data_IF_410976410223
#
_entry.id   IF_410976410223
#
_cell.length_a   1.000
_cell.length_b   1.000
_cell.length_c   1.000
_cell.angle_alpha   90.00
_cell.angle_beta   90.00
_cell.angle_gamma   90.00
#
_symmetry.space_group_name_H-M   'P 1'
#
loop_
_entity.id
_entity.type
_entity.pdbx_description
1 polymer ?
#
# COMPACT_ATOMS: atom_id res chain seq x y z
N UNK A 1 13.39 -1.90 -32.65
CA UNK A 1 13.02 -1.70 -31.33
C UNK A 1 12.90 -3.23 -30.34
N UNK A 2 13.73 -2.81 -29.19
CA UNK A 2 13.40 -4.06 -28.34
C UNK A 2 11.73 -4.96 -27.59
N UNK A 3 11.92 -5.89 -28.08
CA UNK A 3 10.54 -6.11 -27.36
C UNK A 3 10.15 -7.24 -26.49
N UNK A 4 9.21 -6.85 -25.78
CA UNK A 4 9.05 -7.53 -24.13
C UNK A 4 7.24 -8.19 -24.39
N UNK A 5 7.70 -9.38 -24.00
CA UNK A 5 6.35 -10.07 -23.36
C UNK A 5 5.74 -9.71 -22.42
N UNK A 6 4.38 -9.66 -22.50
CA UNK A 6 3.16 -9.10 -21.54
C UNK A 6 2.83 -10.43 -21.44
N UNK A 7 2.46 -10.88 -20.12
CA UNK A 7 1.55 -11.98 -19.95
C UNK A 7 0.25 -11.72 -18.82
N UNK A 8 -0.72 -12.08 -18.79
CA UNK A 8 -2.32 -11.76 -18.33
C UNK A 8 -1.86 -12.57 -16.83
N UNK A 9 -2.35 -11.95 -15.60
CA UNK A 9 -2.50 -12.74 -14.86
C UNK A 9 -2.55 -14.11 -14.32
N UNK A 10 -1.52 -14.70 -13.84
CA UNK A 10 -1.93 -16.81 -13.96
C UNK A 10 -2.78 -16.68 -12.62
N UNK A 11 -3.81 -17.72 -13.28
CA UNK A 11 -4.54 -17.94 -12.25
C UNK A 11 -4.38 -18.68 -10.71
N UNK A 12 -3.91 -18.18 -10.35
CA UNK A 12 -3.40 -18.76 -8.75
C UNK A 12 -4.63 -18.40 -8.12
N UNK A 13 -5.12 -19.53 -6.92
CA UNK A 13 -6.02 -19.17 -5.90
C UNK A 13 -5.33 -18.12 -5.10
N UNK A 14 -6.46 -17.33 -5.13
CA UNK A 14 -6.22 -16.03 -3.77
C UNK A 14 -6.27 -16.66 -3.05
N UNK A 15 -5.07 -16.30 -1.96
CA UNK A 15 -5.35 -16.64 -0.37
C UNK A 15 -5.76 -15.16 -0.43
N UNK A 16 -7.05 -16.13 0.34
CA UNK A 16 -8.19 -14.94 1.13
C UNK A 16 -7.51 -14.72 2.50
N UNK A 17 -6.84 -13.26 2.05
CA UNK A 17 -6.40 -12.04 3.26
C UNK A 17 -7.41 -11.42 3.77
N UNK A 18 -8.45 -11.36 5.03
CA UNK A 18 -8.92 -10.76 5.49
C UNK A 18 -8.79 -9.11 5.56
N UNK A 19 -9.39 -8.46 4.79
CA UNK A 19 -8.80 -7.31 4.45
C UNK A 19 -9.96 -5.98 4.79
N UNK A 20 -9.88 -5.22 5.44
CA UNK A 20 -10.55 -4.37 6.13
C UNK A 20 -11.44 -3.59 5.42
N UNK A 21 -10.99 -2.62 4.01
CA UNK A 21 -11.30 -1.90 3.16
C UNK A 21 -12.45 -2.54 2.55
N UNK A 22 -13.06 -1.52 2.39
CA UNK A 22 -14.08 -1.56 1.11
C UNK A 22 -13.79 -2.46 0.07
N UNK A 23 -14.61 -3.39 -0.14
CA UNK A 23 -14.66 -4.63 -1.37
C UNK A 23 -14.40 -3.75 -2.37
N UNK A 24 -15.35 -2.38 -2.68
CA UNK A 24 -14.75 -1.69 -4.05
C UNK A 24 -13.41 -1.54 -4.44
N UNK A 25 -12.55 -0.74 -3.03
CA UNK A 25 -11.31 -0.71 -3.12
C UNK A 25 -10.12 -1.66 -3.47
N UNK A 26 -10.50 -2.67 -2.84
CA UNK A 26 -9.74 -4.03 -3.21
C UNK A 26 -9.44 -4.95 -4.16
N UNK A 27 -8.42 -4.81 -4.74
CA UNK A 27 -8.50 -6.00 -6.08
C UNK A 27 -8.51 -7.28 -5.42
N UNK A 28 -8.32 -8.20 -6.07
CA UNK A 28 -8.82 -9.62 -5.29
C UNK A 28 -7.77 -10.30 -4.50
N UNK A 29 -6.82 -9.57 -4.61
CA UNK A 29 -5.18 -9.88 -3.58
C UNK A 29 -5.34 -9.15 -2.81
N UNK A 30 -6.22 -8.14 -2.47
CA UNK A 30 -6.07 -7.20 -1.28
C UNK A 30 -5.46 -5.45 -1.65
N UNK A 31 -5.13 -5.81 -2.53
CA UNK A 31 -4.09 -4.39 -2.94
C UNK A 31 -5.84 -3.43 -2.99
N UNK A 32 -5.40 -1.81 -3.14
CA UNK A 32 -5.90 -0.93 -3.18
C UNK A 32 -5.01 0.46 -3.73
N UNK A 33 -5.28 1.07 -4.29
CA UNK A 33 -4.36 2.61 -4.40
C UNK A 33 -4.93 3.51 -4.18
N UNK A 34 -3.68 4.29 -3.29
CA UNK A 34 -3.67 5.76 -2.13
C UNK A 34 -3.16 6.48 -3.10
N UNK A 35 -3.44 7.90 -3.35
CA UNK A 35 -2.74 8.73 -3.40
C UNK A 35 -2.73 9.83 -2.95
N UNK A 36 -1.57 10.55 -2.40
CA UNK A 36 -1.22 11.91 -1.90
C UNK A 36 -0.47 12.99 -2.16
N UNK A 37 -1.30 14.01 -2.35
CA UNK A 37 -0.31 15.47 -3.05
C UNK A 37 0.13 15.72 -1.94
N UNK A 38 1.60 15.15 -2.14
CA UNK A 38 2.34 15.74 -1.18
C UNK A 38 3.49 14.71 -1.07
N UNK A 39 4.56 14.28 -0.15
CA UNK A 39 4.94 13.43 0.47
C UNK A 39 4.71 13.08 1.61
N UNK A 40 5.01 11.43 2.07
CA UNK A 40 5.38 10.92 3.63
C UNK A 40 6.40 10.81 3.80
N UNK A 41 6.92 11.83 5.01
CA UNK A 41 8.40 11.51 6.02
C UNK A 41 8.23 10.90 6.63
N UNK A 42 9.01 9.50 6.50
CA UNK A 42 9.00 8.00 7.23
C UNK A 42 9.90 8.52 7.91
N UNK A 43 10.47 8.13 9.68
CA UNK A 43 11.43 7.49 10.38
C UNK A 43 12.92 6.95 9.44
N UNK A 44 14.15 7.70 9.87
CA UNK A 44 15.35 6.64 9.73
C UNK A 44 15.36 5.40 10.00
N UNK A 45 15.61 4.32 9.35
CA UNK A 45 15.88 2.58 9.82
C UNK A 45 16.71 2.83 11.06
N UNK A 46 16.41 2.84 11.88
CA UNK A 46 17.26 2.69 13.24
C UNK A 46 18.72 1.31 12.89
N UNK A 47 19.79 2.00 13.08
CA UNK A 47 20.53 1.23 13.11
C UNK A 47 21.19 0.17 13.92
N UNK A 48 19.99 0.11 14.84
CA UNK A 48 20.38 -1.22 16.07
C UNK A 48 19.15 -2.30 15.47
N UNK A 49 18.55 -2.10 14.54
CA UNK A 49 17.69 -2.93 13.38
C UNK A 49 18.28 -3.27 12.41
N UNK A 50 19.75 -3.29 11.94
CA UNK A 50 20.05 -3.76 10.89
C UNK A 50 20.72 -5.28 11.35
N UNK A 51 20.12 -6.04 10.13
CA UNK A 51 20.39 -7.42 10.32
C UNK A 51 21.85 -7.45 10.68
N UNK A 52 22.83 -8.16 11.73
CA UNK A 52 24.17 -8.27 11.47
C UNK A 52 24.73 -8.89 10.15
N UNK A 53 25.46 -8.91 9.42
CA UNK A 53 25.28 -9.46 8.06
C UNK A 53 26.03 -10.98 8.04
N UNK A 54 25.17 -11.70 9.22
CA UNK A 54 25.47 -12.99 9.38
C UNK A 54 23.76 -13.65 9.49
N UNK A 55 23.07 -12.77 9.07
CA UNK A 55 21.39 -13.63 8.62
C UNK A 55 21.31 -13.31 7.28
N UNK A 56 21.83 -14.00 6.15
CA UNK A 56 21.77 -14.11 4.86
C UNK A 56 20.69 -15.07 5.01
N UNK A 57 19.42 -14.18 4.90
CA UNK A 57 18.01 -15.56 4.43
C UNK A 57 16.55 -15.57 4.97
N UNK A 58 16.81 -14.11 5.65
CA UNK A 58 15.36 -13.27 5.92
C UNK A 58 14.48 -12.17 5.61
N UNK A 59 14.26 -12.41 4.33
CA UNK A 59 13.76 -11.11 3.31
C UNK A 59 12.84 -10.83 3.70
N UNK A 60 12.36 -10.81 5.02
CA UNK A 60 11.25 -10.24 5.63
C UNK A 60 10.97 -8.75 5.31
N UNK A 61 9.99 -8.33 4.75
CA UNK A 61 10.11 -6.79 4.28
C UNK A 61 9.67 -6.05 5.74
N UNK A 62 10.11 -5.40 6.15
CA UNK A 62 10.23 -4.21 7.18
C UNK A 62 8.64 -2.91 6.51
N UNK A 63 7.82 -3.45 7.78
CA UNK A 63 6.82 -2.13 7.60
C UNK A 63 7.19 -1.03 8.27
N UNK A 64 6.25 -0.18 8.50
CA UNK A 64 6.20 1.22 8.62
C UNK A 64 4.71 1.72 9.21
N UNK A 65 4.33 1.26 10.47
CA UNK A 65 3.13 2.38 10.56
C UNK A 65 2.54 3.30 10.73
N UNK A 66 2.27 4.06 9.18
CA UNK A 66 1.91 5.25 9.19
C UNK A 66 0.92 5.80 9.86
N UNK A 67 0.15 5.22 10.12
CA UNK A 67 -1.06 6.18 10.09
C UNK A 67 -2.61 4.73 9.70
N UNK A 68 -3.70 5.34 9.99
CA UNK A 68 -4.99 4.56 9.32
C UNK A 68 -5.84 5.75 8.35
N UNK A 69 -7.12 4.56 7.62
CA UNK A 69 -7.80 5.47 6.89
C UNK A 69 -9.73 4.52 7.67
N UNK A 70 -10.16 5.74 7.18
CA UNK A 70 -11.40 6.26 8.29
C UNK A 70 -12.47 6.23 6.91
N UNK A 71 -13.91 5.13 6.90
CA UNK A 71 -14.64 5.36 6.20
C UNK A 71 -15.94 5.90 7.14
N UNK A 72 -16.17 7.13 7.50
CA UNK A 72 -17.23 6.92 8.62
C UNK A 72 -18.80 6.76 8.09
N UNK A 73 -18.78 6.80 7.05
CA UNK A 73 -20.34 6.55 6.15
C UNK A 73 -20.32 5.23 5.70
N UNK A 74 -19.24 4.27 5.24
CA UNK A 74 -18.96 3.03 4.91
C UNK A 74 -19.93 2.05 5.36
N UNK A 75 -20.70 1.17 5.68
CA UNK A 75 -21.46 0.30 6.04
C UNK A 75 -21.06 -0.80 5.20
N UNK A 76 -20.82 -2.33 5.19
CA UNK A 76 -20.54 -3.73 4.83
C UNK A 76 -21.65 -4.07 4.68
N UNK A 77 -23.01 -4.01 5.64
CA UNK A 77 -24.40 -3.99 5.52
C UNK A 77 -24.91 -3.86 3.98
N UNK A 78 -24.82 -3.18 3.67
CA UNK A 78 -24.86 -1.59 2.89
C UNK A 78 -24.18 -1.51 1.96
N UNK A 79 -24.09 -2.26 0.52
CA UNK A 79 -23.40 -2.25 -0.48
C UNK A 79 -23.99 -1.48 -1.51
N UNK A 80 -24.73 -1.04 -1.62
CA UNK A 80 -25.54 -0.20 -2.56
C UNK A 80 -25.62 1.81 -2.39
N UNK A 81 -25.07 1.72 -1.20
CA UNK A 81 -24.83 3.32 -0.75
C UNK A 81 -23.52 3.40 -1.38
N UNK A 82 -23.14 4.46 -2.54
CA UNK A 82 -21.80 5.15 -2.58
C UNK A 82 -21.54 6.17 -2.15
N UNK A 83 -22.70 6.92 -0.74
CA UNK A 83 -22.52 8.06 -0.08
C UNK A 83 -21.34 8.33 0.44
N UNK A 84 -20.52 6.94 0.91
CA UNK A 84 -19.54 6.96 1.96
C UNK A 84 -18.18 7.16 0.65
N UNK A 85 -17.93 7.30 -0.59
CA UNK A 85 -16.71 7.62 -1.42
C UNK A 85 -16.81 8.74 -1.38
N UNK A 86 -17.74 9.81 -1.16
CA UNK A 86 -17.26 10.88 -0.85
C UNK A 86 -16.63 11.59 0.24
N UNK A 87 -16.34 10.71 1.33
CA UNK A 87 -15.37 11.42 2.76
C UNK A 87 -14.77 10.10 3.14
N UNK A 88 -13.51 10.49 3.44
CA UNK A 88 -12.45 9.36 3.82
C UNK A 88 -11.35 10.28 4.95
N UNK A 89 -11.06 9.73 5.53
CA UNK A 89 -10.38 10.76 6.76
C UNK A 89 -9.07 9.23 6.85
N UNK A 90 -7.64 10.11 6.24
CA UNK A 90 -6.54 9.63 6.68
C UNK A 90 -5.75 9.98 7.73
N UNK A 91 -5.78 9.39 9.11
CA UNK A 91 -4.77 10.04 9.89
C UNK A 91 -3.40 9.72 10.37
N UNK A 92 -2.43 10.38 10.31
CA UNK A 92 -1.40 10.38 10.11
C UNK A 92 -0.21 10.87 11.25
N UNK A 93 0.44 9.65 11.75
CA UNK A 93 1.05 10.24 13.29
C UNK A 93 -0.72 10.52 14.78
N UNK A 94 0.05 11.11 15.25
CA UNK A 94 -0.97 11.74 16.14
C UNK A 94 -1.83 12.98 15.87
N UNK A 95 -1.03 14.00 14.67
CA UNK A 95 -1.25 15.22 15.27
C UNK A 95 -2.22 15.61 13.87
N UNK A 96 -1.57 14.90 12.35
CA UNK A 96 -2.26 15.32 11.22
C UNK A 96 -3.42 14.02 10.71
N UNK A 97 -5.04 14.79 10.66
CA UNK A 97 -5.70 14.37 9.61
C UNK A 97 -5.66 15.11 7.77
N UNK A 98 -6.03 14.31 6.96
CA UNK A 98 -6.52 14.66 5.85
C UNK A 98 -7.68 13.84 5.02
N UNK A 99 -8.51 14.79 4.87
CA UNK A 99 -9.79 14.65 4.31
C UNK A 99 -9.54 14.26 2.57
N UNK A 100 -10.04 12.92 2.19
CA UNK A 100 -10.29 12.87 1.04
C UNK A 100 -11.30 12.01 0.07
N UNK A 101 -11.17 11.39 -0.57
CA UNK A 101 -12.30 10.59 -1.26
C UNK A 101 -12.21 10.03 -2.58
N UNK A 102 -12.99 8.57 -2.18
CA UNK A 102 -12.72 7.61 -3.33
C UNK A 102 -13.14 8.04 -4.64
N UNK A 103 -12.69 7.75 -5.92
CA UNK A 103 -12.81 8.13 -7.06
C UNK A 103 -12.55 6.83 -7.92
N UNK A 104 -13.27 6.82 -8.82
CA UNK A 104 -13.08 5.71 -9.97
C UNK A 104 -12.41 5.99 -11.02
N UNK A 105 -11.19 5.41 -11.31
CA UNK A 105 -10.53 6.18 -12.51
C UNK A 105 -10.90 6.14 -13.81
N UNK A 106 -10.36 6.73 -14.44
CA UNK A 106 -11.49 7.01 -16.11
C UNK A 106 -10.56 5.53 -17.14
N UNK A 107 -9.57 5.46 -16.74
CA UNK A 107 -9.12 4.49 -16.84
C UNK A 107 -8.18 3.79 -16.04
N UNK A 108 -8.92 2.16 -15.96
CA UNK A 108 -8.43 1.05 -14.98
C UNK A 108 -6.50 1.31 -15.14
N UNK A 109 -6.14 1.13 -14.03
CA UNK A 109 -4.54 0.56 -14.09
C UNK A 109 -4.18 -0.54 -13.94
N UNK A 110 -2.78 -1.14 -14.78
CA UNK A 110 -2.30 -2.28 -14.48
C UNK A 110 -1.50 -2.00 -13.88
N UNK A 111 -1.47 -3.24 -12.60
CA UNK A 111 0.12 -3.04 -11.48
C UNK A 111 0.82 -4.51 -12.76
N UNK A 112 1.94 -4.01 -12.98
CA UNK A 112 2.93 -4.93 -13.87
C UNK A 112 3.72 -5.19 -13.10
N UNK A 113 4.80 -6.26 -12.94
CA UNK A 113 5.90 -6.92 -12.41
C UNK A 113 6.50 -7.77 -13.68
N UNK A 114 7.94 -7.72 -13.15
CA UNK A 114 8.83 -8.00 -14.24
C UNK A 114 8.99 -9.69 -13.63
N UNK A 115 9.09 -10.75 -14.12
CA UNK A 115 8.96 -12.14 -13.58
C UNK A 115 10.45 -12.29 -13.48
N UNK A 116 11.04 -13.13 -12.66
CA UNK A 116 12.19 -13.84 -12.20
C UNK A 116 11.80 -14.80 -13.40
N UNK A 117 13.07 -14.98 -13.95
CA UNK A 117 13.03 -16.66 -14.63
C UNK A 117 13.61 -17.50 -13.63
N UNK A 118 12.67 -18.70 -13.35
CA UNK A 118 13.40 -19.69 -11.98
C UNK A 118 13.68 -20.54 -13.08
N UNK A 119 14.20 -20.54 -14.37
CA UNK A 119 15.09 -21.61 -14.91
C UNK A 119 16.79 -21.46 -14.40
N UNK A 120 17.00 -20.11 -14.11
CA UNK A 120 18.64 -19.75 -13.28
C UNK A 120 18.63 -19.94 -12.01
N UNK A 121 18.52 -21.48 -11.49
CA UNK A 121 19.15 -22.11 -10.47
C UNK A 121 20.14 -21.61 -9.62
N UNK A 122 19.99 -21.27 -8.30
CA UNK A 122 20.98 -21.18 -7.08
C UNK A 122 22.36 -21.21 -7.79
N UNK A 123 22.30 -20.21 -8.23
CA UNK A 123 23.85 -19.81 -8.52
C UNK A 123 24.19 -17.87 -7.78
N UNK A 124 24.54 -18.31 -6.54
CA UNK A 124 25.53 -16.98 -5.81
C UNK A 124 25.72 -16.13 -7.50
N UNK A 125 25.49 -15.14 -7.83
CA UNK A 125 26.37 -14.15 -8.83
C UNK A 125 26.61 -13.15 -8.06
N UNK A 126 27.69 -13.02 -7.65
CA UNK A 126 28.32 -11.66 -7.19
C UNK A 126 27.53 -10.34 -7.83
N UNK A 127 27.42 -9.17 -7.18
CA UNK A 127 27.38 -8.63 -8.04
C UNK A 127 28.44 -8.01 -9.09
N UNK A 128 28.78 -8.20 -10.07
CA UNK A 128 30.05 -7.63 -10.68
C UNK A 128 29.98 -8.57 -12.48
N UNK A 129 28.90 -7.94 -12.80
CA UNK A 129 28.37 -8.93 -14.60
C UNK A 129 27.99 -7.23 -15.33
N UNK A 130 28.78 -6.73 -15.88
CA UNK A 130 28.78 -5.70 -17.04
C UNK A 130 29.02 -6.47 -18.48
N UNK A 131 28.31 -7.94 -18.11
CA UNK A 131 27.82 -9.10 -19.22
C UNK A 131 26.37 -9.01 -19.69
N UNK A 132 26.64 -8.81 -20.95
CA UNK A 132 25.08 -9.31 -22.34
C UNK A 132 24.73 -10.32 -21.90
N UNK A 133 23.36 -10.53 -21.02
CA UNK A 133 22.87 -11.89 -21.71
C UNK A 133 21.69 -11.21 -21.47
N UNK A 134 20.74 -10.99 -22.95
CA UNK A 134 19.74 -10.66 -23.14
C UNK A 134 18.39 -11.78 -23.04
N UNK A 135 18.18 -12.02 -21.39
CA UNK A 135 17.29 -12.40 -20.96
C UNK A 135 16.02 -11.50 -20.90
N UNK A 136 15.45 -12.03 -21.83
CA UNK A 136 14.20 -11.23 -22.45
C UNK A 136 13.36 -11.19 -21.08
N UNK A 137 13.37 -9.47 -20.53
CA UNK A 137 12.61 -8.80 -19.32
C UNK A 137 10.94 -9.52 -19.31
N UNK A 138 10.84 -10.78 -19.39
CA UNK A 138 8.97 -10.88 -19.27
C UNK A 138 8.28 -10.12 -18.06
N UNK A 139 7.65 -9.53 -18.32
CA UNK A 139 6.16 -8.27 -17.68
C UNK A 139 5.23 -9.74 -17.33
N UNK A 140 4.68 -9.29 -16.15
CA UNK A 140 2.67 -9.75 -16.06
C UNK A 140 2.31 -8.97 -15.30
N UNK A 141 0.83 -9.09 -15.63
CA UNK A 141 0.06 -8.26 -15.11
C UNK A 141 -0.57 -8.39 -13.61
N UNK A 142 0.03 -8.53 -12.86
CA UNK A 142 -0.93 -8.76 -11.40
C UNK A 142 -2.05 -8.08 -11.04
N UNK A 143 -2.33 -6.82 -11.24
CA UNK A 143 -4.06 -6.44 -10.68
C UNK A 143 -4.08 -5.84 -11.62
N UNK A 144 -5.49 -4.96 -12.08
CA UNK A 144 -6.49 -3.79 -12.48
C UNK A 144 -6.97 -3.46 -11.50
N UNK A 145 -6.19 -2.10 -11.05
CA UNK A 145 -6.94 -1.06 -9.82
C UNK A 145 -8.24 -0.42 -10.79
N UNK A 146 -9.49 -0.60 -10.30
CA UNK A 146 -10.44 0.63 -10.80
C UNK A 146 -10.72 1.67 -10.22
N UNK A 147 -10.40 1.87 -8.82
CA UNK A 147 -10.78 2.63 -8.16
C UNK A 147 -9.42 3.32 -7.50
N UNK A 148 -9.30 4.65 -6.73
CA UNK A 148 -8.36 4.97 -5.96
C UNK A 148 -8.90 5.93 -4.84
N UNK A 149 -8.19 5.67 -3.54
CA UNK A 149 -8.45 6.74 -2.63
C UNK A 149 -7.46 7.93 -2.58
N UNK A 150 -8.06 9.29 -2.83
CA UNK A 150 -7.51 10.52 -3.14
C UNK A 150 -7.48 11.54 -1.90
N UNK A 151 -6.12 11.89 -1.47
CA UNK A 151 -5.70 12.84 -1.00
C UNK A 151 -5.23 14.47 -1.11
N UNK A 152 -6.38 14.78 -1.43
CA UNK A 152 -5.43 16.37 -2.56
C UNK A 152 -5.35 17.46 -1.85
N UNK A 153 -6.71 17.65 -0.53
CA UNK A 153 -6.15 18.65 0.90
C UNK A 153 -4.98 18.76 1.42
N UNK A 154 -4.64 20.15 1.80
CA UNK A 154 -3.72 20.43 2.94
C UNK A 154 -4.04 19.41 4.35
N UNK A 155 -3.14 18.88 4.54
CA UNK A 155 -3.43 18.27 6.45
C UNK A 155 -3.77 19.35 7.12
N UNK A 156 -5.01 18.92 8.22
CA UNK A 156 -5.54 19.79 9.14
C UNK A 156 -5.06 18.98 10.42
N UNK A 157 -4.31 19.87 11.51
CA UNK A 157 -3.85 19.64 12.61
C UNK A 157 -5.12 19.14 13.47
N UNK A 158 -4.70 18.16 14.37
CA UNK A 158 -5.69 17.43 15.39
C UNK A 158 -5.12 17.81 16.57
N UNK A 159 -5.97 18.51 17.42
CA UNK A 159 -5.73 18.68 18.84
C UNK A 159 -5.72 17.63 19.62
N UNK A 160 -4.60 16.43 20.37
CA UNK A 160 -4.67 16.36 21.44
C UNK A 160 -6.02 16.38 22.55
N UNK A 161 -7.06 16.01 22.29
CA UNK A 161 -7.80 16.57 23.34
C UNK A 161 -7.56 15.99 24.58
N UNK A 162 -6.83 16.87 25.88
CA UNK A 162 -6.57 16.72 26.61
C UNK A 162 -7.67 16.52 27.27
N UNK A 163 -7.93 15.46 27.59
CA UNK A 163 -8.95 14.99 28.48
C UNK A 163 -9.01 15.74 29.49
N UNK A 164 -9.36 16.80 29.84
CA UNK A 164 -9.51 18.04 31.31
C UNK A 164 -9.56 17.16 32.51
N UNK A 165 -8.66 16.52 33.61
CA UNK A 165 -8.68 16.45 34.52
C UNK A 165 -10.08 17.31 35.17
N UNK A 166 -11.04 16.89 35.17
CA UNK A 166 -12.00 18.20 36.37
C UNK A 166 -11.65 17.28 37.16
N UNK A 167 -10.98 18.02 38.18
CA UNK A 167 -11.55 18.44 40.08
C UNK A 167 -12.62 17.73 39.99
N UNK A 168 -11.95 17.14 40.92
CA UNK A 168 -12.60 15.71 42.31
C UNK A 168 -12.26 16.31 43.48
N UNK A 169 -12.73 17.84 44.11
CA UNK A 169 -12.45 18.03 45.65
C UNK A 169 -13.13 17.09 46.55
N UNK A 170 -12.07 16.93 47.76
CA UNK A 170 -12.89 16.20 48.64
C UNK A 170 -12.23 15.86 49.81
N UNK A 171 -11.98 16.85 50.73
CA UNK A 171 -11.86 16.65 52.37
C UNK A 171 -11.34 18.13 52.41
#
# INVERSE_FOLDING_TARGET
>A
MPDVQLHPKASNPLRSTTNPLPQLLQTPSGLALLELQGTINLPAPDEEDMPSADRAGSDTPRETAIGRLVFPEYDPQNTSSTGWMKRVYMYVGKHQRLTGEVKKLPKAIAVIRKRRNESAGDMDVDMNDEGDEEGVAELEVVEIVKYKIIFSTRPEPVGALVVGAGDGAGQ
#
